data_IF_109089434617
#
_entry.id   IF_109089434617
#
_cell.length_a   1.000
_cell.length_b   1.000
_cell.length_c   1.000
_cell.angle_alpha   90.00
_cell.angle_beta   90.00
_cell.angle_gamma   90.00
#
_symmetry.space_group_name_H-M   'P 1'
#
loop_
_entity.id
_entity.type
_entity.pdbx_description
1 polymer ?
#
# COMPACT_ATOMS: atom_id res chain seq x y z
N UNK A 1 23.73 15.56 -0.91
CA UNK A 1 22.53 15.67 -0.23
C UNK A 1 21.83 14.93 0.25
N UNK A 2 21.50 14.51 1.84
CA UNK A 2 20.31 13.37 2.44
C UNK A 2 19.22 14.40 2.53
N UNK A 3 18.21 12.94 1.79
CA UNK A 3 16.91 13.65 2.46
C UNK A 3 16.98 13.69 4.25
N UNK A 4 17.13 14.01 4.95
CA UNK A 4 17.06 14.10 5.97
C UNK A 4 15.68 14.72 6.78
N UNK A 5 14.94 14.75 6.12
CA UNK A 5 13.38 14.68 6.28
C UNK A 5 12.30 13.67 6.47
N UNK A 6 13.16 13.20 5.59
CA UNK A 6 12.67 11.53 5.09
C UNK A 6 13.49 10.15 6.37
N UNK A 7 14.83 10.39 6.06
CA UNK A 7 15.38 9.90 7.45
C UNK A 7 14.68 9.92 8.55
N UNK A 8 14.57 11.74 9.14
CA UNK A 8 13.51 11.30 10.35
C UNK A 8 12.39 11.33 10.66
N UNK A 9 11.89 10.99 9.53
CA UNK A 9 10.09 10.01 9.45
C UNK A 9 10.50 9.34 9.76
N UNK A 10 11.26 8.08 9.39
CA UNK A 10 11.65 6.84 9.53
C UNK A 10 12.18 6.88 10.86
N UNK A 11 12.82 7.30 11.90
CA UNK A 11 13.32 6.78 12.63
C UNK A 11 13.04 7.35 13.89
N UNK A 12 12.36 8.69 13.94
CA UNK A 12 11.98 9.65 14.82
C UNK A 12 10.32 9.91 14.96
N UNK A 13 9.55 9.42 13.91
CA UNK A 13 8.25 9.40 14.14
C UNK A 13 7.63 8.03 14.78
N UNK A 14 6.40 8.46 14.79
CA UNK A 14 5.71 6.88 15.02
C UNK A 14 5.83 5.67 14.28
N UNK A 15 5.84 5.90 13.21
CA UNK A 15 5.41 5.20 12.16
C UNK A 15 6.24 3.70 12.51
N UNK A 16 7.46 3.38 12.68
CA UNK A 16 8.13 1.90 13.05
C UNK A 16 6.85 1.49 13.82
N UNK A 17 6.97 2.25 14.94
CA UNK A 17 6.31 1.72 15.80
C UNK A 17 4.91 1.09 15.43
N UNK A 18 4.40 1.72 15.16
CA UNK A 18 3.37 1.59 14.39
C UNK A 18 2.87 0.00 13.19
N UNK A 19 4.18 0.10 12.96
CA UNK A 19 4.21 -0.82 11.28
C UNK A 19 4.72 -1.83 12.40
N UNK A 20 5.24 -2.28 13.34
CA UNK A 20 5.80 -3.48 14.30
C UNK A 20 4.67 -3.99 14.68
N UNK A 21 3.84 -3.06 15.78
CA UNK A 21 2.46 -3.56 16.05
C UNK A 21 1.05 -4.46 15.18
N UNK A 22 0.98 -3.45 14.21
CA UNK A 22 0.84 -4.25 12.73
C UNK A 22 1.07 -5.47 12.00
N UNK A 23 2.63 -5.50 11.77
CA UNK A 23 3.42 -7.09 11.68
C UNK A 23 3.83 -7.87 12.65
N UNK A 24 3.31 -7.15 14.07
CA UNK A 24 3.41 -8.65 14.68
C UNK A 24 4.94 -8.72 15.19
N UNK A 25 5.67 -7.84 14.99
CA UNK A 25 6.94 -8.57 15.21
C UNK A 25 7.60 -7.26 16.16
N UNK A 26 9.09 -7.61 16.25
CA UNK A 26 9.84 -6.85 16.89
C UNK A 26 10.81 -6.35 16.03
N UNK A 27 11.02 -6.35 15.13
CA UNK A 27 11.88 -5.25 14.23
C UNK A 27 11.34 -4.89 12.86
N UNK A 28 11.48 -3.77 12.19
CA UNK A 28 11.15 -3.92 11.45
C UNK A 28 12.16 -2.97 10.10
N UNK A 29 12.15 -3.49 9.19
CA UNK A 29 13.52 -2.72 8.06
C UNK A 29 13.03 -2.01 6.86
N UNK A 30 13.25 -1.00 6.71
CA UNK A 30 13.34 -0.21 5.24
C UNK A 30 13.05 -1.03 4.17
N UNK A 31 13.07 -1.53 3.07
CA UNK A 31 13.27 -2.02 1.79
C UNK A 31 13.46 -0.98 0.74
N UNK A 32 12.31 -0.30 0.39
CA UNK A 32 12.18 0.53 -0.65
C UNK A 32 11.29 1.46 -0.48
N UNK A 33 12.11 2.83 -0.51
CA UNK A 33 10.99 3.72 -0.29
C UNK A 33 11.09 4.62 -1.60
N UNK A 34 9.71 5.11 -2.04
CA UNK A 34 8.86 6.21 -3.15
C UNK A 34 8.37 6.95 -3.09
N UNK A 35 8.53 8.17 -3.31
CA UNK A 35 7.62 9.47 -3.50
C UNK A 35 6.80 9.58 -4.50
N UNK A 36 5.76 9.45 -4.50
CA UNK A 36 4.82 9.52 -5.83
C UNK A 36 3.80 10.30 -5.59
N UNK A 37 4.43 11.38 -6.60
CA UNK A 37 3.44 12.88 -7.21
C UNK A 37 2.41 12.41 -8.11
N UNK A 38 1.61 12.55 -8.09
CA UNK A 38 0.42 11.38 -8.78
C UNK A 38 -0.35 12.59 -9.35
N UNK A 39 -0.40 13.05 -11.21
CA UNK A 39 -1.57 13.91 -11.63
C UNK A 39 -2.64 12.98 -12.38
N UNK A 40 -1.90 11.92 -12.60
CA UNK A 40 -2.80 10.52 -13.73
C UNK A 40 -3.68 9.81 -13.13
N UNK A 41 -4.80 9.59 -13.87
CA UNK A 41 -6.39 8.58 -13.60
C UNK A 41 -5.47 7.29 -12.77
N UNK A 42 -4.68 6.90 -12.45
CA UNK A 42 -3.87 5.73 -11.42
C UNK A 42 -3.19 4.55 -12.49
N UNK A 43 -2.89 3.41 -11.57
CA UNK A 43 -2.67 2.48 -12.39
C UNK A 43 -4.13 1.69 -11.93
N UNK A 44 -4.32 0.49 -12.77
CA UNK A 44 -4.61 -0.84 -12.70
C UNK A 44 -4.77 -1.50 -11.56
N UNK A 45 -6.14 -2.62 -11.44
CA UNK A 45 -5.57 -3.52 -9.69
C UNK A 45 -4.39 -4.08 -9.90
N UNK A 46 -3.33 -3.99 -8.90
CA UNK A 46 -2.24 -5.08 -8.98
C UNK A 46 -2.00 -5.08 -7.39
N UNK A 47 -1.20 -6.25 -7.27
CA UNK A 47 -0.86 -6.56 -6.33
C UNK A 47 1.19 -6.13 -5.86
N UNK A 48 1.30 -5.95 -5.09
CA UNK A 48 2.54 -5.42 -4.84
C UNK A 48 3.66 -6.21 -4.33
N UNK A 49 3.87 -7.95 -4.58
CA UNK A 49 4.46 -8.71 -4.67
C UNK A 49 5.71 -8.51 -5.39
N UNK A 50 5.99 -7.41 -6.49
CA UNK A 50 7.28 -8.15 -7.38
C UNK A 50 8.24 -6.18 -6.53
N UNK A 51 7.91 -5.36 -5.70
CA UNK A 51 8.49 -4.77 -5.17
C UNK A 51 10.33 -4.91 -4.24
N UNK A 52 10.57 -5.75 -4.57
CA UNK A 52 11.62 -6.08 -3.84
C UNK A 52 12.04 -7.17 -3.34
N UNK A 53 13.28 -8.04 -3.13
CA UNK A 53 13.69 -9.19 -2.78
C UNK A 53 13.34 -9.75 -1.16
N UNK A 54 12.05 -9.68 -0.99
CA UNK A 54 11.41 -10.19 0.86
C UNK A 54 10.27 -10.89 -0.09
N UNK A 55 9.81 -11.69 0.25
CA UNK A 55 8.83 -12.40 0.04
C UNK A 55 7.48 -11.77 1.15
N UNK A 56 6.44 -12.24 0.04
CA UNK A 56 5.35 -11.20 0.29
C UNK A 56 5.07 -11.16 2.45
N UNK A 57 5.23 -12.28 2.82
CA UNK A 57 4.82 -12.97 3.54
C UNK A 57 5.43 -12.46 5.20
N UNK A 58 6.81 -12.08 4.47
CA UNK A 58 7.14 -11.03 5.67
C UNK A 58 7.22 -9.08 5.53
N UNK A 59 6.30 -8.88 4.52
CA UNK A 59 6.51 -7.41 4.01
C UNK A 59 5.05 -6.62 3.76
N UNK A 60 4.72 -5.96 5.06
CA UNK A 60 3.96 -4.71 4.98
C UNK A 60 4.46 -3.27 3.76
N UNK A 61 3.12 -2.83 3.82
CA UNK A 61 3.15 -1.64 3.12
C UNK A 61 2.87 -0.31 3.79
N UNK A 62 3.18 0.77 3.68
CA UNK A 62 2.11 2.12 4.42
C UNK A 62 2.19 3.22 3.39
N UNK A 63 1.91 4.02 2.95
CA UNK A 63 1.90 4.94 2.46
C UNK A 63 0.67 6.21 3.36
N UNK A 64 2.01 7.54 3.53
CA UNK A 64 1.06 8.50 4.26
C UNK A 64 0.96 9.63 3.26
N UNK A 65 -0.03 10.13 3.56
CA UNK A 65 -0.55 11.68 3.00
C UNK A 65 0.37 12.79 2.95
N UNK A 66 0.51 13.40 2.08
CA UNK A 66 1.33 14.89 2.47
C UNK A 66 0.52 15.54 1.81
N UNK A 67 -0.20 15.18 0.64
CA UNK A 67 -1.71 15.93 0.29
C UNK A 67 -2.90 15.77 0.47
N UNK A 68 -3.95 16.53 0.20
CA UNK A 68 -5.24 15.90 0.50
C UNK A 68 -5.46 15.25 -1.04
N UNK A 69 -5.94 13.88 -0.84
CA UNK A 69 -6.60 12.86 -2.32
C UNK A 69 -7.73 12.93 -2.39
N UNK A 70 -7.89 12.96 -3.46
CA UNK A 70 -9.43 12.32 -3.69
C UNK A 70 -10.76 13.68 -3.78
N UNK A 71 -10.38 14.69 -4.30
CA UNK A 71 -11.08 15.61 -4.90
C UNK A 71 -11.75 15.04 -6.60
N UNK A 72 -12.54 15.26 -6.39
CA UNK A 72 -13.27 14.30 -7.75
C UNK A 72 -12.80 12.99 -8.22
N UNK A 73 -12.65 12.69 -6.76
CA UNK A 73 -12.22 10.55 -7.05
C UNK A 73 -10.58 10.76 -7.85
N UNK A 74 -9.86 11.65 -7.92
CA UNK A 74 -8.28 11.67 -8.42
C UNK A 74 -7.84 11.32 -7.05
N UNK A 75 -7.02 10.29 -7.97
CA UNK A 75 -5.61 9.55 -6.80
C UNK A 75 -6.34 8.89 -5.24
N UNK A 76 -7.56 8.29 -5.56
CA UNK A 76 -7.86 7.62 -4.50
C UNK A 76 -7.76 6.43 -3.97
N UNK A 77 -7.34 5.65 -3.19
CA UNK A 77 -6.80 4.41 -3.36
C UNK A 77 -7.53 3.65 -3.21
N UNK A 78 -8.29 2.72 -4.12
CA UNK A 78 -9.26 1.86 -4.13
C UNK A 78 -8.72 0.15 -3.45
N UNK A 79 -9.29 -0.69 -2.63
CA UNK A 79 -8.83 -2.12 -2.23
C UNK A 79 -9.97 -2.90 -2.28
N UNK A 80 -9.50 -4.04 -2.80
CA UNK A 80 -10.40 -5.16 -2.47
C UNK A 80 -10.14 -5.93 -1.00
N UNK A 81 -11.15 -5.55 -0.16
CA UNK A 81 -10.95 -5.89 1.40
C UNK A 81 -10.48 -7.67 1.36
N UNK A 82 -9.48 -7.85 2.00
CA UNK A 82 -9.69 -9.25 2.28
C UNK A 82 -8.58 -10.14 1.26
N UNK A 83 -8.15 -9.52 0.03
CA UNK A 83 -7.67 -9.85 -1.18
C UNK A 83 -6.47 -10.48 -0.98
N UNK A 84 -5.97 -10.33 0.17
CA UNK A 84 -4.21 -10.32 0.68
C UNK A 84 -4.52 -12.19 0.79
N UNK A 85 -5.73 -13.00 0.53
CA UNK A 85 -6.14 -14.21 1.22
C UNK A 85 -6.47 -14.70 -0.39
N UNK A 86 -6.45 -14.17 -1.21
CA UNK A 86 -6.65 -14.78 -2.67
C UNK A 86 -5.63 -15.89 -2.68
N UNK A 87 -5.71 -16.72 -3.76
CA UNK A 87 -5.34 -17.99 -4.26
C UNK A 87 -4.90 -17.64 -5.67
N UNK A 88 -5.66 -17.35 -6.42
CA UNK A 88 -6.13 -17.13 -7.61
C UNK A 88 -4.77 -15.91 -8.45
N UNK A 89 -3.80 -15.17 -7.46
CA UNK A 89 -2.93 -14.72 -8.22
C UNK A 89 -1.49 -14.92 -7.34
N UNK A 90 -0.26 -15.35 -8.29
CA UNK A 90 0.64 -15.29 -7.68
C UNK A 90 1.82 -14.09 -8.22
N UNK A 91 2.51 -14.12 -9.14
CA UNK A 91 3.36 -12.67 -9.53
C UNK A 91 2.55 -11.51 -10.55
N UNK A 92 1.46 -11.85 -10.62
CA UNK A 92 0.98 -10.43 -11.62
C UNK A 92 1.06 -9.01 -11.26
N UNK A 93 1.37 -8.63 -11.82
CA UNK A 93 1.11 -7.06 -11.36
C UNK A 93 -0.44 -6.28 -11.76
N UNK A 94 -0.15 -6.96 -13.12
CA UNK A 94 -1.69 -5.73 -13.32
C UNK A 94 -2.87 -7.47 -13.22
N UNK A 95 -4.27 -7.13 -12.29
CA UNK A 95 -4.90 -7.84 -11.82
C UNK A 95 -5.90 -7.75 -12.95
N UNK A 96 -6.81 -8.99 -13.05
CA UNK A 96 -8.70 -8.62 -13.61
C UNK A 96 -9.25 -9.58 -12.04
N UNK A 97 -9.95 -8.26 -11.56
CA UNK A 97 -10.34 -8.59 -10.31
C UNK A 97 -11.74 -9.20 -10.23
N UNK A 98 -12.27 -9.58 -12.00
CA UNK A 98 -13.45 -10.55 -12.23
C UNK A 98 -12.88 -11.59 -12.18
N UNK A 99 -11.74 -12.11 -12.31
CA UNK A 99 -10.98 -13.56 -12.91
C UNK A 99 -10.74 -14.21 -10.98
N UNK A 100 -10.95 -15.84 -10.89
CA UNK A 100 -10.80 -16.55 -10.19
C UNK A 100 -11.17 -16.44 -8.51
N UNK A 101 -10.56 -16.41 -7.64
CA UNK A 101 -11.39 -16.69 -6.23
C UNK A 101 -11.08 -14.92 -5.80
N UNK A 102 -10.92 -13.41 -7.16
CA UNK A 102 -10.95 -12.22 -6.43
C UNK A 102 -12.37 -11.79 -6.49
N UNK A 103 -13.20 -12.57 -7.43
CA UNK A 103 -14.18 -11.94 -7.46
C UNK A 103 -15.49 -11.86 -6.46
N UNK A 104 -14.86 -13.03 -5.15
CA UNK A 104 -15.55 -13.31 -4.02
C UNK A 104 -15.07 -12.14 -3.61
N UNK A 105 -14.28 -11.18 -3.27
CA UNK A 105 -13.81 -9.76 -2.29
C UNK A 105 -14.78 -8.53 -2.61
N UNK A 106 -15.13 -8.09 -1.45
CA UNK A 106 -15.53 -6.90 -1.43
C UNK A 106 -14.33 -5.64 -2.24
N UNK A 107 -15.27 -5.00 -2.99
CA UNK A 107 -14.39 -3.52 -2.76
C UNK A 107 -14.72 -2.39 -1.96
N UNK A 108 -13.81 -1.89 -1.90
CA UNK A 108 -13.79 -0.63 -1.26
C UNK A 108 -13.50 0.84 -1.89
N UNK A 109 -14.25 1.77 -2.22
CA UNK A 109 -13.81 2.72 -2.88
C UNK A 109 -13.66 3.94 -2.77
N UNK A 110 -14.10 4.10 -0.92
CA UNK A 110 -13.85 5.62 -0.57
C UNK A 110 -12.60 6.07 0.36
N UNK A 111 -11.42 5.35 0.35
CA UNK A 111 -10.20 5.85 1.37
C UNK A 111 -9.93 7.23 0.70
N UNK A 112 -10.90 8.46 1.40
CA UNK A 112 -10.30 9.84 1.33
C UNK A 112 -9.45 10.21 2.22
N UNK A 113 -8.59 10.52 2.13
CA UNK A 113 -7.39 11.18 3.30
C UNK A 113 -7.04 12.45 3.07
N UNK A 114 -6.82 12.81 4.21
CA UNK A 114 -6.19 14.12 4.58
C UNK A 114 -4.40 13.89 4.72
N UNK A 115 -3.83 15.18 4.45
CA UNK A 115 -2.54 15.13 4.95
C UNK A 115 -1.99 14.48 6.20
N UNK A 116 -1.67 13.55 6.20
CA UNK A 116 -0.78 13.22 7.73
C UNK A 116 -1.46 11.85 7.78
N UNK A 117 -2.44 11.47 6.78
CA UNK A 117 -3.29 10.16 7.20
C UNK A 117 -2.00 8.75 6.92
N UNK A 118 -2.39 7.67 7.54
CA UNK A 118 -1.88 6.75 7.37
C UNK A 118 -2.10 5.50 6.35
N UNK A 119 -2.08 5.26 5.60
CA UNK A 119 -2.77 3.72 5.06
C UNK A 119 -1.59 2.80 5.26
N UNK A 120 -2.03 1.33 5.61
CA UNK A 120 -1.35 0.14 5.93
C UNK A 120 -2.02 -0.81 5.50
N UNK A 121 -1.55 -1.50 4.29
CA UNK A 121 -1.85 -2.74 3.66
C UNK A 121 -0.57 -3.70 3.65
N UNK A 122 -1.36 -5.15 3.54
CA UNK A 122 -0.21 -6.37 2.92
C UNK A 122 -0.07 -6.10 1.54
N UNK A 123 1.18 -6.57 1.23
CA UNK A 123 1.78 -6.65 0.07
C UNK A 123 1.15 -7.24 -0.98
N UNK A 124 -0.03 -8.43 -0.54
CA UNK A 124 -0.67 -9.40 -1.64
C UNK A 124 -2.50 -8.98 -1.57
N UNK A 125 -2.17 -7.46 -1.03
CA UNK A 125 -4.05 -6.78 -1.21
C UNK A 125 -3.55 -6.47 -2.41
N UNK A 126 -4.99 -6.81 -3.34
CA UNK A 126 -5.09 -5.79 -4.84
C UNK A 126 -5.84 -4.60 -4.18
N UNK A 127 -5.07 -3.48 -4.97
CA UNK A 127 -5.41 -2.38 -4.40
C UNK A 127 -4.83 -1.89 -6.17
N UNK A 128 -5.58 -0.61 -6.04
CA UNK A 128 -5.22 0.57 -7.65
C UNK A 128 -5.20 1.88 -6.60
N UNK A 129 -4.58 3.10 -7.50
CA UNK A 129 -4.50 4.67 -7.28
C UNK A 129 -4.40 5.06 -8.51
#
# INVERSE_FOLDING_TARGET
MTNDGFRDFMYYSPLTHVIAQLAKTGEVRPTTDVLIVNPNDGIGWHQDNQNGPIESDYAIRWWVAMDKCGENKVGVPEYLIGSHRNTSVSDAVAVDVTSGDLAQFSKCTDYVVEPGDLIVWNTRSIHRI
#
